data_IF_572654430393
#
_entry.id   IF_572654430393
#
_cell.length_a   1.000
_cell.length_b   1.000
_cell.length_c   1.000
_cell.angle_alpha   90.00
_cell.angle_beta   90.00
_cell.angle_gamma   90.00
#
_symmetry.space_group_name_H-M   'P 1'
#
loop_
_entity.id
_entity.type
_entity.pdbx_description
1 polymer ?
#
# COMPACT_ATOMS: atom_id res chain seq x y z
N UNK A 1 3.78 3.67 -8.61
CA UNK A 1 3.54 3.75 -7.06
C UNK A 1 3.06 2.42 -6.20
N UNK A 2 2.94 2.67 -4.97
CA UNK A 2 2.82 1.15 -4.17
C UNK A 2 2.55 0.31 -3.96
N UNK A 3 1.24 0.48 -4.40
CA UNK A 3 0.55 -0.60 -5.17
C UNK A 3 1.10 -1.48 -5.91
N UNK A 4 1.39 -0.73 -7.23
CA UNK A 4 1.87 -0.97 -8.20
C UNK A 4 3.39 -2.27 -7.71
N UNK A 5 4.09 -1.36 -6.55
CA UNK A 5 5.59 -1.97 -6.69
C UNK A 5 5.16 -3.50 -6.11
N UNK A 6 3.90 -3.51 -4.92
CA UNK A 6 3.56 -4.25 -4.38
C UNK A 6 3.32 -5.68 -5.07
N UNK A 7 2.27 -5.86 -6.05
CA UNK A 7 2.35 -6.48 -7.29
C UNK A 7 3.49 -6.89 -8.31
N UNK A 8 4.59 -5.84 -8.79
CA UNK A 8 5.78 -6.52 -9.19
C UNK A 8 6.22 -7.34 -8.27
N UNK A 9 6.24 -6.74 -7.07
CA UNK A 9 7.24 -7.70 -5.87
C UNK A 9 6.58 -8.99 -5.29
N UNK A 10 5.55 -9.09 -5.06
CA UNK A 10 4.75 -10.38 -5.60
C UNK A 10 4.36 -10.95 -6.81
N UNK A 11 4.42 -10.86 -7.64
CA UNK A 11 4.64 -11.36 -8.81
C UNK A 11 5.76 -11.99 -9.55
N UNK A 12 6.93 -10.90 -9.47
CA UNK A 12 8.46 -11.34 -10.43
C UNK A 12 9.38 -11.46 -8.87
N UNK A 13 10.85 -11.69 -9.63
CA UNK A 13 11.72 -11.68 -8.74
C UNK A 13 12.33 -10.05 -9.16
N UNK A 14 12.16 -9.91 -7.95
CA UNK A 14 12.87 -8.52 -7.17
C UNK A 14 13.76 -7.84 -7.00
N UNK A 15 15.21 -7.55 -6.81
CA UNK A 15 16.06 -7.33 -5.30
C UNK A 15 15.64 -6.51 -4.68
N UNK A 16 15.13 -5.48 -4.68
CA UNK A 16 14.01 -4.85 -3.40
C UNK A 16 12.89 -4.21 -3.48
N UNK A 17 12.61 -3.19 -2.57
CA UNK A 17 10.61 -3.14 -3.10
C UNK A 17 10.83 -2.14 -2.06
N UNK A 18 10.60 -0.83 -2.44
CA UNK A 18 10.26 0.57 -1.50
C UNK A 18 8.88 0.88 -1.78
N UNK A 19 7.58 0.78 -1.65
CA UNK A 19 6.49 1.11 -1.39
C UNK A 19 6.22 2.29 -0.47
N UNK A 20 5.98 3.80 -1.06
CA UNK A 20 5.60 4.52 0.04
C UNK A 20 3.89 4.93 -0.26
N UNK A 21 3.94 5.23 0.89
CA UNK A 21 2.09 5.21 1.32
C UNK A 21 1.44 4.60 0.29
N UNK A 22 1.19 3.04 0.15
CA UNK A 22 0.95 2.45 -0.71
C UNK A 22 -0.96 2.41 -0.72
N UNK A 23 -1.32 2.78 -2.03
CA UNK A 23 -2.86 2.69 -2.79
C UNK A 23 -2.94 1.60 -3.08
N UNK A 24 -4.14 0.95 -3.34
CA UNK A 24 -4.54 -0.24 -3.73
C UNK A 24 -4.43 -1.51 -3.00
N UNK A 25 -4.34 -1.36 -1.19
CA UNK A 25 -5.07 -1.99 -0.47
C UNK A 25 -5.92 -1.84 0.30
N UNK A 26 -5.95 -3.25 0.62
CA UNK A 26 -7.66 -3.52 1.88
C UNK A 26 -8.40 -2.65 0.90
N UNK A 27 -8.86 -2.51 -0.50
CA UNK A 27 -9.76 -1.76 -0.76
C UNK A 27 -11.41 -1.48 -0.15
N UNK A 28 -11.97 -3.03 0.77
CA UNK A 28 -12.93 -2.74 1.70
C UNK A 28 -13.02 -1.96 2.83
N UNK A 29 -11.95 -1.83 3.68
CA UNK A 29 -11.67 -1.20 4.69
C UNK A 29 -11.33 0.36 4.03
N UNK A 30 -10.44 0.92 3.17
CA UNK A 30 -10.73 1.76 2.76
C UNK A 30 -11.73 2.29 2.30
N UNK A 31 -12.73 1.88 1.54
CA UNK A 31 -13.82 2.69 1.03
C UNK A 31 -14.91 2.73 2.14
N UNK A 32 -14.47 1.93 3.56
CA UNK A 32 -15.47 2.03 4.20
C UNK A 32 -15.00 3.09 5.55
N UNK A 33 -14.13 3.80 5.84
CA UNK A 33 -13.16 4.93 6.58
C UNK A 33 -12.87 6.49 6.21
N UNK A 34 -12.83 6.23 4.44
CA UNK A 34 -12.70 7.59 4.03
C UNK A 34 -13.56 7.41 2.91
N UNK A 35 -13.67 8.82 2.52
CA UNK A 35 -14.95 9.15 1.37
C UNK A 35 -13.60 10.27 0.03
N UNK A 36 -12.04 10.36 0.49
CA UNK A 36 -11.27 10.90 -0.23
C UNK A 36 -11.28 10.39 -1.93
N UNK A 37 -10.74 10.95 -2.68
CA UNK A 37 -10.48 10.05 -4.22
C UNK A 37 -9.08 9.65 -4.11
N UNK A 38 -9.00 8.60 -4.31
CA UNK A 38 -9.97 7.50 -5.44
C UNK A 38 -10.55 7.02 -4.62
N UNK A 39 -10.42 6.16 -3.89
CA UNK A 39 -11.31 4.95 -3.17
C UNK A 39 -12.58 5.29 -2.99
N UNK A 40 -12.87 6.64 -3.03
CA UNK A 40 -14.63 6.99 -3.37
C UNK A 40 -15.07 6.90 -4.58
N UNK A 41 -14.13 6.74 -5.84
CA UNK A 41 -14.98 6.21 -6.75
C UNK A 41 -15.66 4.85 -7.19
N UNK A 42 -14.99 4.19 -6.34
CA UNK A 42 -15.68 2.73 -5.57
C UNK A 42 -17.05 2.41 -5.09
N UNK A 43 -16.66 3.70 -3.89
CA UNK A 43 -17.83 3.82 -2.45
C UNK A 43 -19.68 4.42 -3.89
N UNK A 44 -18.97 5.64 -5.00
CA UNK A 44 -19.54 6.38 -5.50
C UNK A 44 -20.42 5.37 -6.51
N UNK A 45 -19.51 4.37 -7.40
CA UNK A 45 -20.05 3.31 -8.27
C UNK A 45 -21.14 2.30 -7.64
N UNK A 46 -20.49 2.16 -6.48
CA UNK A 46 -21.72 0.77 -5.28
C UNK A 46 -22.51 1.63 -4.90
N UNK A 47 -23.24 2.99 -4.98
CA UNK A 47 -24.25 4.06 -4.38
C UNK A 47 -25.12 3.56 -5.43
N UNK A 48 -24.82 3.43 -6.96
CA UNK A 48 -25.59 3.43 -7.91
C UNK A 48 -25.75 2.09 -8.29
N UNK A 49 -25.06 1.02 -8.08
CA UNK A 49 -25.40 -0.24 -8.49
C UNK A 49 -24.74 -1.04 -7.33
N UNK A 50 -26.53 -0.91 -6.60
CA UNK A 50 -25.88 -1.73 -4.93
C UNK A 50 -26.18 -3.27 -5.24
N UNK A 51 -26.51 -3.58 -6.18
CA UNK A 51 -26.12 -4.95 -6.26
C UNK A 51 -25.23 -5.63 -6.94
N UNK A 52 -24.46 -4.81 -7.49
CA UNK A 52 -22.74 -5.16 -7.50
C UNK A 52 -21.61 -4.95 -6.35
N UNK A 53 -21.79 -4.75 -5.03
CA UNK A 53 -21.35 -4.93 -3.93
C UNK A 53 -19.94 -5.88 -3.96
N UNK A 54 -20.69 -7.12 -3.67
CA UNK A 54 -19.62 -7.90 -3.68
C UNK A 54 -19.11 -8.58 -4.91
N UNK A 55 -19.71 -8.43 -5.72
CA UNK A 55 -18.69 -8.39 -7.32
C UNK A 55 -17.64 -7.54 -7.46
N UNK A 56 -17.68 -6.62 -7.03
CA UNK A 56 -16.83 -5.42 -6.85
C UNK A 56 -15.55 -5.40 -6.03
N UNK A 57 -15.71 -6.29 -4.89
CA UNK A 57 -14.68 -6.30 -4.24
C UNK A 57 -14.05 -7.66 -4.34
N UNK A 58 -14.94 -8.62 -4.87
CA UNK A 58 -14.08 -10.03 -5.05
C UNK A 58 -13.59 -9.58 -6.49
N UNK A 59 -13.78 -9.01 -8.14
CA UNK A 59 -13.11 -8.81 -8.68
C UNK A 59 -11.68 -7.58 -7.92
N UNK A 60 -11.65 -6.99 -7.19
CA UNK A 60 -10.98 -6.28 -6.75
C UNK A 60 -9.88 -6.94 -5.84
N UNK A 61 -10.23 -8.12 -5.15
CA UNK A 61 -9.48 -9.25 -4.39
C UNK A 61 -8.03 -9.39 -5.36
N UNK A 62 -8.56 -9.63 -6.15
CA UNK A 62 -7.05 -10.04 -7.25
C UNK A 62 -6.48 -9.53 -7.81
N UNK A 63 -6.54 -7.85 -6.99
CA UNK A 63 -5.93 -6.40 -7.81
C UNK A 63 -5.08 -5.55 -5.94
N UNK A 64 -5.59 -7.21 -4.71
CA UNK A 64 -5.44 -5.91 -3.76
C UNK A 64 -3.89 -6.36 -3.69
N UNK A 65 -3.37 -5.32 -3.03
CA UNK A 65 -1.97 -5.44 -2.39
C UNK A 65 -1.38 -6.05 -1.32
N UNK A 66 -2.46 -6.22 -0.33
CA UNK A 66 -2.35 -7.19 0.90
C UNK A 66 -2.01 -8.63 0.29
N UNK A 67 -2.71 -9.27 -1.11
CA UNK A 67 -2.63 -10.27 -1.31
C UNK A 67 -1.61 -10.43 -2.48
N UNK A 68 -0.56 -9.66 -3.23
CA UNK A 68 0.56 -9.36 -3.36
C UNK A 68 1.63 -9.77 -2.11
N UNK A 69 1.55 -8.89 -1.69
CA UNK A 69 2.74 -8.66 -0.14
C UNK A 69 2.68 -9.65 0.15
N UNK A 70 1.66 -10.88 0.77
CA UNK A 70 1.68 -12.22 0.83
C UNK A 70 2.86 -13.02 0.29
N UNK A 71 3.19 -12.98 -1.04
CA UNK A 71 3.78 -13.73 -1.87
C UNK A 71 5.30 -13.08 -2.40
N UNK A 72 5.41 -11.54 -1.61
CA UNK A 72 6.45 -11.16 -1.65
C UNK A 72 7.70 -11.31 -1.12
N UNK A 73 9.47 -11.82 -1.65
CA UNK A 73 10.14 -12.31 -0.69
C UNK A 73 11.07 -11.37 -0.90
N UNK A 74 11.33 -10.41 -1.53
CA UNK A 74 12.70 -9.14 -1.19
C UNK A 74 12.46 -8.55 0.14
N UNK A 75 13.58 -7.97 0.26
CA UNK A 75 13.65 -6.94 1.42
C UNK A 75 12.77 -5.85 0.85
N UNK A 76 12.08 -5.48 1.75
CA UNK A 76 11.38 -4.17 1.67
C UNK A 76 11.46 -3.10 2.92
N UNK A 77 11.58 -1.45 2.15
CA UNK A 77 11.21 -0.46 2.97
C UNK A 77 9.78 0.08 2.76
N UNK A 78 8.90 -0.06 3.70
CA UNK A 78 7.69 0.57 3.51
C UNK A 78 7.84 2.37 4.34
N UNK A 79 6.94 3.06 3.82
CA UNK A 79 6.66 4.56 4.21
C UNK A 79 5.32 4.46 4.74
N UNK A 80 5.05 5.04 5.69
CA UNK A 80 3.02 5.50 6.08
C UNK A 80 3.41 6.80 6.80
N UNK A 81 2.34 7.56 5.85
CA UNK A 81 1.76 8.88 6.43
C UNK A 81 0.65 8.64 7.88
N UNK A 82 0.92 8.75 9.23
CA UNK A 82 -0.51 8.61 9.72
C UNK A 82 -1.54 9.13 9.99
N UNK A 83 -1.43 10.53 9.63
CA UNK A 83 -2.80 11.22 9.25
C UNK A 83 -3.02 11.35 7.58
N UNK A 84 -2.20 10.39 7.24
CA UNK A 84 -2.86 10.54 5.40
C UNK A 84 -4.10 9.50 5.36
N UNK A 85 -5.04 10.29 4.76
CA UNK A 85 -6.60 10.26 4.42
C UNK A 85 -6.68 9.56 3.02
N UNK A 86 -5.85 9.39 2.29
CA UNK A 86 -5.80 9.19 0.64
C UNK A 86 -5.53 7.77 0.85
N UNK A 87 -4.27 7.01 1.94
CA UNK A 87 -3.92 6.13 1.63
C UNK A 87 -4.04 5.73 3.23
N UNK A 88 -5.13 5.41 4.19
CA UNK A 88 -5.71 5.75 5.02
C UNK A 88 -4.19 4.48 6.32
N UNK A 89 -3.91 4.55 7.24
CA UNK A 89 -2.73 3.88 7.58
C UNK A 89 -3.35 2.45 7.91
N UNK A 90 -4.09 2.39 8.38
CA UNK A 90 -4.75 0.97 8.44
C UNK A 90 -4.56 -0.15 7.63
N UNK A 91 -4.74 0.19 6.14
CA UNK A 91 -4.78 0.13 4.73
C UNK A 91 -3.29 -0.49 4.38
N UNK A 92 -2.31 0.51 4.75
CA UNK A 92 -0.53 0.62 4.47
C UNK A 92 -0.45 -0.80 5.38
N UNK A 93 -0.54 -0.60 6.98
CA UNK A 93 0.15 -1.54 7.79
C UNK A 93 -0.78 -3.04 7.81
N UNK A 94 -1.79 -2.81 6.97
CA UNK A 94 -2.85 -4.75 6.67
C UNK A 94 -1.29 -5.04 5.23
N UNK A 95 -0.86 -4.20 4.38
CA UNK A 95 -0.10 -4.89 3.06
C UNK A 95 1.74 -5.23 3.97
N UNK A 96 1.50 -4.33 4.92
CA UNK A 96 2.97 -4.12 5.40
C UNK A 96 2.65 -5.44 6.56
N UNK A 97 1.92 -5.75 7.00
CA UNK A 97 2.04 -6.59 8.09
C UNK A 97 1.76 -8.31 7.53
N UNK A 98 1.35 -8.45 6.16
CA UNK A 98 1.47 -9.26 5.72
C UNK A 98 2.38 -9.87 4.33
N UNK A 99 2.82 -8.69 4.40
CA UNK A 99 4.30 -9.01 3.43
C UNK A 99 5.49 -9.90 3.99
N UNK A 100 5.70 -10.72 3.15
CA UNK A 100 6.09 -12.20 3.30
C UNK A 100 7.74 -12.04 3.63
N UNK A 101 8.46 -10.95 3.01
CA UNK A 101 9.78 -10.85 3.02
C UNK A 101 10.59 -9.87 4.37
N UNK A 102 12.03 -9.69 4.30
CA UNK A 102 12.14 -9.09 5.29
C UNK A 102 11.92 -7.52 5.23
N UNK A 103 11.41 -7.29 6.32
CA UNK A 103 10.63 -5.73 6.08
C UNK A 103 10.85 -4.48 7.40
N UNK A 104 11.17 -3.32 6.91
CA UNK A 104 11.12 -2.61 7.58
C UNK A 104 9.94 -1.31 7.43
N UNK A 105 9.92 -0.46 8.06
CA UNK A 105 8.67 1.05 7.79
C UNK A 105 9.03 1.76 8.41
N UNK A 106 9.35 3.00 7.74
CA UNK A 106 9.41 4.34 8.24
C UNK A 106 7.78 5.54 8.47
N UNK A 107 7.83 5.32 9.97
CA UNK A 107 6.28 6.17 10.15
C UNK A 107 6.18 7.27 10.58
N UNK A 108 5.20 8.11 9.48
CA UNK A 108 5.50 9.65 9.88
C UNK A 108 4.12 10.40 10.38
N UNK A 109 4.35 10.71 11.63
CA UNK A 109 3.38 10.88 12.72
C UNK A 109 2.37 11.56 12.18
N UNK A 110 2.97 13.05 11.76
CA UNK A 110 2.26 14.39 11.19
C UNK A 110 1.87 14.46 10.09
N UNK A 111 2.47 13.56 8.90
CA UNK A 111 2.05 13.53 7.84
C UNK A 111 0.77 12.70 7.16
N UNK A 112 0.50 13.24 6.13
CA UNK A 112 -0.49 12.89 4.89
C UNK A 112 0.08 12.21 4.11
N UNK A 113 -0.45 12.55 2.50
CA UNK A 113 -0.07 11.91 1.64
C UNK A 113 1.04 12.02 0.82
N UNK A 114 1.62 13.43 1.55
CA UNK A 114 3.20 13.43 1.17
C UNK A 114 4.25 12.44 1.95
N UNK A 115 4.08 11.45 3.27
CA UNK A 115 4.73 10.62 3.71
C UNK A 115 5.53 11.30 4.17
N UNK A 116 7.10 10.73 3.90
CA UNK A 116 8.22 11.39 4.08
C UNK A 116 8.80 11.75 3.02
N UNK A 117 8.05 12.53 2.37
CA UNK A 117 8.63 13.34 0.84
C UNK A 117 10.55 12.92 1.24
N UNK A 118 11.62 14.51 0.88
CA UNK A 118 12.89 13.97 0.77
C UNK A 118 13.01 13.48 1.66
N UNK A 119 12.69 13.43 3.49
CA UNK A 119 13.03 12.46 4.01
C UNK A 119 13.46 10.93 4.01
N UNK A 120 11.85 10.88 3.25
CA UNK A 120 11.67 9.04 2.97
C UNK A 120 12.72 8.79 1.62
N UNK A 121 13.36 9.87 0.90
CA UNK A 121 13.99 9.46 -0.23
C UNK A 121 15.36 9.34 0.44
N UNK A 122 16.13 9.83 1.18
CA UNK A 122 17.21 9.68 2.34
C UNK A 122 17.05 8.37 2.96
N UNK A 123 15.84 7.72 3.24
CA UNK A 123 16.10 7.04 4.20
C UNK A 123 15.68 5.45 2.81
N UNK A 124 15.60 5.84 1.76
CA UNK A 124 15.47 4.21 1.15
C UNK A 124 17.04 4.42 -0.11
N UNK A 125 17.96 5.43 -0.08
CA UNK A 125 19.16 5.63 0.00
C UNK A 125 19.94 4.47 1.11
N UNK A 126 19.92 4.90 2.66
CA UNK A 126 20.35 4.10 3.33
C UNK A 126 19.91 2.27 3.71
N UNK A 127 19.23 2.42 3.45
CA UNK A 127 18.02 0.79 3.26
C UNK A 127 18.84 0.07 2.09
N UNK A 128 18.97 1.01 0.57
CA UNK A 128 19.55 0.35 -0.33
C UNK A 128 21.67 0.01 0.18
N UNK A 129 21.76 1.22 0.42
CA UNK A 129 23.36 1.23 1.02
C UNK A 129 23.85 -0.45 1.79
N UNK A 130 22.42 -0.02 2.70
CA UNK A 130 22.84 -1.38 3.78
C UNK A 130 22.40 -3.20 3.04
N UNK A 131 22.29 -2.95 2.18
CA UNK A 131 21.69 -4.71 1.68
C UNK A 131 23.18 -4.97 1.15
N UNK A 132 24.15 -4.11 0.69
CA UNK A 132 25.57 -4.68 0.51
C UNK A 132 25.88 -5.19 -0.96
N UNK A 133 25.35 -4.33 -1.78
CA UNK A 133 24.85 -4.84 -3.13
C UNK A 133 26.52 -3.72 -4.04
#
# INVERSE_FOLDING_TARGET
GGGITLAAAGLAEVQATMPDVPFLCHYRRATQIVATYPYAELSNFCKIHREKVETVFETLSYFDGINFAARAKSPALFSVGLMDDICPPSTVYAAYNHYAGPKQIRAYEYNNHEGGASFQTVEKLKFLQGLGW
#
